data_IF_980735175090
#
_entry.id   IF_980735175090
#
_cell.length_a   1.000
_cell.length_b   1.000
_cell.length_c   1.000
_cell.angle_alpha   90.00
_cell.angle_beta   90.00
_cell.angle_gamma   90.00
#
_symmetry.space_group_name_H-M   'P 1'
#
loop_
_entity.id
_entity.type
_entity.pdbx_description
1 polymer ?
#
# COMPACT_ATOMS: atom_id res chain seq x y z
N UNK A 1 0.77 -39.52 -16.04
CA UNK A 1 2.05 -38.76 -15.61
C UNK A 1 2.79 -37.99 -16.85
N UNK A 2 1.56 -36.32 -17.30
CA UNK A 2 2.05 -35.90 -18.69
C UNK A 2 1.19 -34.29 -18.39
N UNK A 3 1.56 -33.97 -17.15
CA UNK A 3 1.14 -32.86 -16.68
C UNK A 3 2.35 -31.75 -17.06
N UNK A 4 3.83 -31.89 -17.43
CA UNK A 4 4.96 -31.52 -16.96
C UNK A 4 5.40 -30.69 -18.70
N UNK A 5 4.65 -31.03 -19.61
CA UNK A 5 5.09 -30.12 -21.00
C UNK A 5 4.41 -29.41 -21.47
N UNK A 6 4.15 -28.65 -20.27
CA UNK A 6 3.72 -27.18 -20.79
C UNK A 6 4.59 -25.87 -20.02
N UNK A 7 5.35 -25.37 -20.57
CA UNK A 7 6.19 -24.59 -19.90
C UNK A 7 5.27 -22.77 -20.21
N UNK A 8 4.39 -22.58 -19.39
CA UNK A 8 3.61 -21.55 -19.38
C UNK A 8 4.15 -20.18 -19.10
N UNK A 9 5.70 -19.86 -19.42
CA UNK A 9 5.88 -18.21 -20.22
C UNK A 9 6.29 -18.40 -21.73
N UNK A 10 7.14 -19.79 -21.52
CA UNK A 10 8.18 -19.86 -23.55
C UNK A 10 6.70 -20.25 -24.64
N UNK A 11 5.56 -20.93 -24.27
CA UNK A 11 5.15 -21.53 -25.39
C UNK A 11 3.42 -20.57 -25.18
N UNK A 12 3.62 -19.32 -24.39
CA UNK A 12 2.30 -18.44 -24.27
C UNK A 12 2.23 -17.39 -25.19
N UNK A 13 3.48 -16.60 -25.85
CA UNK A 13 3.86 -15.63 -26.17
C UNK A 13 4.75 -14.17 -24.99
N UNK A 14 4.04 -13.38 -25.69
CA UNK A 14 4.64 -12.04 -25.77
C UNK A 14 3.81 -11.36 -24.25
N UNK A 15 2.54 -11.42 -24.08
CA UNK A 15 1.97 -11.22 -23.36
C UNK A 15 1.76 -11.85 -21.77
N UNK A 16 2.06 -13.28 -21.56
CA UNK A 16 2.71 -13.99 -20.79
C UNK A 16 3.95 -13.40 -20.19
N UNK A 17 5.33 -13.52 -21.04
CA UNK A 17 6.30 -12.56 -19.75
C UNK A 17 5.74 -11.08 -19.04
N UNK A 18 4.98 -10.77 -20.00
CA UNK A 18 4.98 -8.90 -18.92
C UNK A 18 3.74 -9.35 -18.21
N UNK A 19 2.81 -10.42 -18.19
CA UNK A 19 2.21 -10.71 -16.74
C UNK A 19 3.49 -11.23 -15.50
N UNK A 20 4.02 -12.10 -15.88
CA UNK A 20 5.11 -12.50 -15.35
C UNK A 20 5.73 -11.33 -14.81
N UNK A 21 6.59 -10.27 -15.53
CA UNK A 21 6.81 -8.79 -14.91
C UNK A 21 5.84 -8.18 -14.05
N UNK A 22 4.95 -8.12 -14.19
CA UNK A 22 3.71 -7.17 -13.87
C UNK A 22 3.87 -7.97 -12.16
N UNK A 23 3.28 -9.60 -12.03
CA UNK A 23 3.25 -10.52 -11.23
C UNK A 23 4.43 -10.24 -9.98
N UNK A 24 5.86 -10.33 -10.48
CA UNK A 24 6.85 -9.85 -9.98
C UNK A 24 7.29 -8.59 -8.97
N UNK A 25 6.56 -7.81 -10.41
CA UNK A 25 6.46 -6.25 -9.59
C UNK A 25 5.46 -6.21 -8.65
N UNK A 26 4.46 -6.78 -8.47
CA UNK A 26 3.28 -6.68 -7.29
C UNK A 26 3.91 -7.29 -6.33
N UNK A 27 4.56 -8.12 -6.34
CA UNK A 27 5.28 -9.31 -5.22
C UNK A 27 6.11 -8.13 -4.55
N UNK A 28 6.90 -7.35 -5.11
CA UNK A 28 8.03 -6.78 -4.84
C UNK A 28 6.70 -5.14 -4.30
N UNK A 29 6.29 -4.74 -4.35
CA UNK A 29 5.22 -3.72 -3.67
C UNK A 29 4.69 -4.21 -3.11
N UNK A 30 3.87 -5.06 -2.54
CA UNK A 30 3.53 -5.91 -1.74
C UNK A 30 4.13 -6.45 -0.83
N UNK A 31 5.20 -6.95 -0.73
CA UNK A 31 6.55 -6.95 0.41
C UNK A 31 7.06 -5.97 0.98
N UNK A 32 7.63 -4.71 0.38
CA UNK A 32 8.12 -3.46 0.66
C UNK A 32 7.05 -2.80 1.42
N UNK A 33 5.78 -2.50 1.03
CA UNK A 33 4.60 -1.96 2.06
C UNK A 33 3.69 -2.43 2.89
N UNK A 34 4.18 -3.95 3.06
CA UNK A 34 3.79 -4.75 4.22
C UNK A 34 4.82 -4.23 5.39
N UNK A 35 6.15 -4.65 5.36
CA UNK A 35 6.74 -4.03 5.61
C UNK A 35 7.17 -2.64 6.59
N UNK A 36 7.07 -1.99 5.79
CA UNK A 36 6.89 -0.24 5.91
C UNK A 36 5.94 -0.21 6.45
N UNK A 37 5.02 -0.58 6.36
CA UNK A 37 3.50 -0.31 7.39
C UNK A 37 3.70 -1.06 8.84
N UNK A 38 4.20 -2.02 9.11
CA UNK A 38 4.31 -3.04 10.29
C UNK A 38 5.34 -2.25 10.75
N UNK A 39 6.16 -1.71 10.55
CA UNK A 39 7.06 -0.68 11.38
C UNK A 39 6.82 0.07 11.78
N UNK A 40 5.60 1.02 11.61
CA UNK A 40 5.12 1.98 11.87
C UNK A 40 4.05 1.72 12.69
N UNK A 41 3.83 1.02 13.41
CA UNK A 41 2.63 0.64 14.11
C UNK A 41 2.79 0.41 15.76
N UNK A 42 4.28 -0.19 16.18
CA UNK A 42 4.96 -0.67 17.14
C UNK A 42 5.13 0.31 18.21
N UNK A 43 5.49 1.36 18.02
CA UNK A 43 5.57 2.42 18.85
C UNK A 43 4.96 3.63 19.90
N UNK A 44 3.58 3.60 18.93
CA UNK A 44 2.48 4.57 19.60
C UNK A 44 2.48 4.55 21.16
N UNK A 45 2.02 3.70 21.95
CA UNK A 45 2.15 4.01 23.10
C UNK A 45 2.69 4.61 24.34
N UNK A 46 4.26 3.33 23.87
CA UNK A 46 5.42 4.13 24.45
C UNK A 46 6.04 5.46 24.36
N UNK A 47 5.53 5.91 23.38
CA UNK A 47 5.80 7.26 22.32
C UNK A 47 5.33 8.14 23.55
N UNK A 48 3.85 8.00 23.25
CA UNK A 48 2.63 9.11 23.68
C UNK A 48 3.40 9.08 25.38
N UNK A 49 3.54 8.15 26.00
CA UNK A 49 3.63 8.12 27.45
C UNK A 49 5.09 8.63 27.68
N UNK A 50 5.74 8.48 27.35
CA UNK A 50 7.14 9.34 27.05
C UNK A 50 7.16 10.75 27.02
N UNK A 51 6.15 11.48 25.75
CA UNK A 51 5.96 13.00 25.50
C UNK A 51 5.05 12.96 26.70
N UNK A 52 4.18 12.81 27.04
CA UNK A 52 3.16 13.22 28.05
C UNK A 52 4.44 13.26 29.81
N UNK A 53 5.59 12.49 30.09
CA UNK A 53 6.00 12.61 31.19
C UNK A 53 6.71 13.54 31.21
N UNK A 54 7.52 13.76 29.63
CA UNK A 54 8.66 15.15 29.56
C UNK A 54 7.53 16.89 29.96
N UNK A 55 6.36 16.61 29.32
CA UNK A 55 5.51 17.82 29.67
C UNK A 55 5.02 17.59 31.45
N UNK A 56 5.15 16.66 31.82
CA UNK A 56 4.25 16.84 33.33
C UNK A 56 5.59 17.19 33.83
N UNK A 57 6.56 17.08 33.78
CA UNK A 57 8.49 17.26 34.38
C UNK A 57 8.63 18.50 33.73
N UNK A 58 7.50 19.25 33.09
CA UNK A 58 7.58 20.83 33.04
C UNK A 58 9.08 21.25 31.74
N UNK A 59 9.51 19.75 30.60
CA UNK A 59 10.57 20.02 29.81
C UNK A 59 9.71 20.06 28.56
N UNK A 60 9.58 21.30 27.99
CA UNK A 60 8.57 20.55 26.91
C UNK A 60 9.79 20.86 25.29
N UNK A 61 10.91 21.28 25.49
CA UNK A 61 11.95 21.17 24.41
C UNK A 61 12.28 19.75 24.15
N UNK A 62 12.09 18.90 25.49
CA UNK A 62 12.16 17.48 25.36
C UNK A 62 11.32 16.57 25.08
N UNK A 63 10.26 16.96 25.56
CA UNK A 63 9.38 16.53 24.69
C UNK A 63 8.64 16.59 23.22
N UNK A 64 9.23 17.42 22.89
CA UNK A 64 9.78 18.19 21.08
C UNK A 64 10.82 17.64 20.72
N UNK A 65 12.03 16.99 20.78
CA UNK A 65 13.51 16.60 20.66
C UNK A 65 13.16 14.97 20.60
N UNK A 66 12.02 14.50 21.61
CA UNK A 66 11.49 12.94 21.45
C UNK A 66 10.86 12.92 19.96
N UNK A 67 10.05 13.32 19.87
CA UNK A 67 9.16 13.88 18.38
C UNK A 67 10.55 13.81 17.25
N UNK A 68 11.09 14.56 17.04
CA UNK A 68 12.08 14.64 16.20
C UNK A 68 12.91 13.22 16.24
N UNK A 69 13.61 12.77 16.82
CA UNK A 69 14.39 11.16 17.42
C UNK A 69 13.25 10.25 17.20
N UNK A 70 12.10 10.51 16.84
CA UNK A 70 11.00 9.18 16.94
C UNK A 70 10.34 9.01 15.43
N UNK A 71 11.31 7.84 14.59
CA UNK A 71 10.51 7.70 13.55
C UNK A 71 9.06 7.25 13.50
N UNK A 72 8.50 8.20 12.31
CA UNK A 72 7.25 7.64 11.76
C UNK A 72 5.69 8.98 11.87
N UNK A 73 4.58 8.96 11.48
CA UNK A 73 4.09 9.63 10.99
C UNK A 73 3.75 10.38 12.62
N UNK A 74 3.20 9.32 13.30
CA UNK A 74 2.72 9.90 14.35
C UNK A 74 3.82 10.85 15.05
N UNK A 75 4.92 10.72 15.72
CA UNK A 75 5.47 11.77 16.44
C UNK A 75 5.79 12.93 15.56
N UNK A 76 5.51 12.70 13.61
CA UNK A 76 5.65 14.09 13.52
C UNK A 76 4.01 14.82 13.93
N UNK A 77 2.51 14.54 13.73
CA UNK A 77 1.78 15.29 14.23
C UNK A 77 1.70 15.55 15.39
N UNK A 78 1.82 14.79 16.26
CA UNK A 78 2.22 15.44 17.79
C UNK A 78 3.13 16.12 17.95
N UNK A 79 4.32 16.31 17.32
CA UNK A 79 5.17 17.39 16.83
C UNK A 79 4.64 18.93 16.72
N UNK A 80 3.47 18.47 15.77
CA UNK A 80 2.77 19.93 14.89
C UNK A 80 1.95 20.31 15.86
N UNK A 81 1.30 19.51 16.36
CA UNK A 81 0.22 19.77 17.74
C UNK A 81 1.02 20.80 18.85
N UNK A 82 2.09 19.99 19.12
CA UNK A 82 2.82 20.93 20.20
C UNK A 82 3.58 21.92 19.93
N UNK A 83 4.09 22.39 18.81
CA UNK A 83 4.18 23.67 18.20
C UNK A 83 3.55 24.58 18.34
N UNK A 84 2.15 24.75 18.64
CA UNK A 84 0.92 25.28 18.53
C UNK A 84 0.30 25.53 19.67
N UNK A 85 0.51 24.84 20.60
CA UNK A 85 0.31 24.87 22.16
C UNK A 85 0.19 26.33 22.97
N UNK A 86 0.91 27.17 22.41
CA UNK A 86 0.66 28.93 23.17
C UNK A 86 -0.60 29.22 22.23
N UNK A 87 -1.04 28.77 20.90
CA UNK A 87 -2.33 29.80 20.35
C UNK A 87 -3.73 29.11 20.69
N UNK A 88 -3.49 28.39 21.34
CA UNK A 88 -5.10 27.68 21.86
C UNK A 88 -5.67 26.43 21.07
N UNK A 89 -6.17 25.81 21.39
CA UNK A 89 -6.62 24.20 20.91
C UNK A 89 -6.86 24.01 19.75
N UNK A 90 -7.64 25.14 18.91
CA UNK A 90 -8.05 24.96 17.64
C UNK A 90 -6.78 24.95 16.38
N UNK A 91 -5.70 25.88 17.16
CA UNK A 91 -4.84 25.53 16.46
C UNK A 91 -3.84 24.56 16.41
N UNK A 92 -3.71 24.09 17.92
CA UNK A 92 -2.86 22.39 17.95
C UNK A 92 -3.66 21.47 17.17
N UNK A 93 -5.09 21.36 16.48
CA UNK A 93 -5.91 20.67 16.29
C UNK A 93 -6.03 20.78 14.68
N UNK A 94 -5.69 22.04 14.05
CA UNK A 94 -5.58 22.64 12.87
C UNK A 94 -4.07 22.02 12.02
N UNK A 95 -3.03 22.26 13.02
CA UNK A 95 -2.02 21.73 12.88
C UNK A 95 -1.68 20.40 13.04
N UNK A 96 -2.22 19.92 13.85
CA UNK A 96 -2.50 17.78 13.95
C UNK A 96 -2.80 17.76 12.10
N UNK A 97 -3.98 18.41 11.88
CA UNK A 97 -4.81 17.78 10.63
C UNK A 97 -3.78 17.85 9.83
N UNK A 98 -3.04 19.60 9.72
CA UNK A 98 -2.40 19.10 8.27
C UNK A 98 -1.15 18.46 8.28
N UNK A 99 -0.57 18.10 9.38
CA UNK A 99 0.66 17.56 9.17
C UNK A 99 0.16 15.80 9.39
N UNK A 100 -0.91 15.54 9.57
CA UNK A 100 -1.67 14.29 8.80
C UNK A 100 -1.83 13.98 7.69
N UNK A 101 -2.62 15.59 7.03
CA UNK A 101 -2.96 15.13 5.57
C UNK A 101 -1.48 15.06 4.58
N UNK A 102 -0.15 15.87 5.05
CA UNK A 102 1.27 15.63 4.64
C UNK A 102 1.73 13.92 4.63
N UNK A 103 1.55 13.40 6.01
CA UNK A 103 1.34 11.81 5.72
C UNK A 103 1.10 11.15 5.11
N UNK A 104 0.12 11.11 4.68
CA UNK A 104 -1.04 10.88 4.23
C UNK A 104 -0.91 10.01 2.60
N UNK A 105 -0.01 11.17 1.85
CA UNK A 105 0.60 10.43 0.23
C UNK A 105 2.03 9.50 0.57
N UNK A 106 2.35 9.91 1.75
CA UNK A 106 3.79 8.79 2.01
C UNK A 106 2.86 7.37 2.70
N UNK A 107 1.76 6.79 2.91
CA UNK A 107 1.30 6.06 3.82
C UNK A 107 0.36 5.16 2.66
N UNK A 108 0.23 6.00 1.53
CA UNK A 108 -0.53 5.72 0.48
C UNK A 108 0.31 5.27 -0.55
N UNK A 109 1.72 5.36 -0.52
CA UNK A 109 2.83 5.17 -1.90
C UNK A 109 2.50 3.80 -1.98
N UNK A 110 2.48 3.57 -3.46
CA UNK A 110 2.19 2.43 -4.63
C UNK A 110 0.70 1.55 -4.07
N UNK A 111 0.03 2.26 -3.64
CA UNK A 111 -1.10 1.34 -3.24
C UNK A 111 -1.44 1.37 -4.41
N UNK A 112 -1.93 2.42 -5.63
CA UNK A 112 -2.79 2.89 -6.26
C UNK A 112 -1.52 2.07 -7.58
N UNK A 113 -0.62 2.05 -7.39
CA UNK A 113 0.17 0.97 -7.95
C UNK A 113 -0.39 -0.46 -8.68
N UNK A 114 -0.26 -1.05 -7.17
CA UNK A 114 -0.85 -2.55 -6.99
C UNK A 114 -2.31 -2.46 -7.38
N UNK A 115 -3.16 -1.47 -7.48
CA UNK A 115 -4.60 -1.36 -8.13
C UNK A 115 -4.56 -1.45 -9.46
N UNK A 116 -3.81 -0.19 -9.48
CA UNK A 116 -3.68 -0.18 -11.39
C UNK A 116 -3.37 -2.01 -11.89
N UNK A 117 -2.15 -2.10 -11.52
CA UNK A 117 -2.15 -3.61 -11.97
C UNK A 117 -3.13 -4.68 -11.46
N UNK A 118 -3.84 -4.72 -10.61
CA UNK A 118 -4.68 -5.57 -10.30
C UNK A 118 -6.23 -5.54 -11.69
N UNK A 119 -6.21 -3.90 -11.75
CA UNK A 119 -6.93 -4.07 -12.73
C UNK A 119 -6.62 -4.05 -14.24
N UNK A 120 -5.45 -4.12 -14.88
CA UNK A 120 -4.72 -3.79 -15.93
C UNK A 120 -4.60 -6.18 -16.53
N UNK A 121 -4.23 -6.17 -15.25
CA UNK A 121 -3.42 -7.75 -15.38
C UNK A 121 -4.66 -8.47 -16.51
N UNK A 122 -6.10 -8.74 -15.99
CA UNK A 122 -7.02 -9.21 -16.21
C UNK A 122 -6.94 -8.74 -18.01
N UNK A 123 -7.20 -7.36 -18.43
CA UNK A 123 -7.21 -7.12 -19.54
C UNK A 123 -6.07 -7.39 -20.75
N UNK A 124 -4.95 -7.84 -20.21
CA UNK A 124 -3.55 -7.83 -20.51
C UNK A 124 -4.30 -9.30 -21.06
N UNK A 125 -4.66 -10.53 -19.92
CA UNK A 125 -5.00 -11.88 -20.04
C UNK A 125 -6.39 -12.15 -21.59
N UNK A 126 -6.94 -11.18 -21.43
CA UNK A 126 -8.27 -10.85 -22.36
C UNK A 126 -7.82 -10.94 -23.74
N UNK A 127 -6.65 -9.90 -23.61
CA UNK A 127 -5.89 -9.65 -25.34
C UNK A 127 -5.05 -10.40 -25.74
N UNK A 128 -4.85 -11.42 -24.85
CA UNK A 128 -3.93 -13.04 -25.42
C UNK A 128 -4.71 -13.72 -26.20
N UNK A 129 -6.46 -13.81 -25.31
CA UNK A 129 -7.04 -14.63 -26.19
C UNK A 129 -7.23 -13.99 -27.10
N UNK A 130 -8.01 -12.87 -27.40
CA UNK A 130 -8.63 -12.20 -28.83
C UNK A 130 -7.49 -12.40 -30.00
N UNK A 131 -5.69 -12.33 -29.65
CA UNK A 131 -4.64 -12.29 -30.79
C UNK A 131 -4.55 -13.74 -31.18
N UNK A 132 -4.66 -14.91 -30.04
CA UNK A 132 -4.68 -15.91 -30.48
C UNK A 132 -5.66 -16.50 -31.64
N UNK A 133 -7.10 -16.27 -30.93
CA UNK A 133 -8.24 -16.03 -31.75
C UNK A 133 -7.79 -15.88 -32.69
N UNK A 134 -7.71 -14.39 -33.41
CA UNK A 134 -7.25 -14.04 -34.68
C UNK A 134 -6.20 -14.79 -35.35
N UNK A 135 -5.10 -15.22 -34.75
CA UNK A 135 -4.47 -16.25 -35.09
C UNK A 135 -5.28 -17.54 -35.90
N UNK A 136 -5.82 -18.10 -34.96
CA UNK A 136 -6.09 -19.65 -35.11
C UNK A 136 -7.26 -19.15 -36.99
N UNK A 137 -7.85 -17.98 -36.60
CA UNK A 137 -8.87 -18.00 -37.91
C UNK A 137 -8.19 -17.36 -39.05
N UNK A 138 -7.78 -16.60 -38.51
CA UNK A 138 -6.40 -16.13 -40.49
C UNK A 138 -5.83 -17.25 -40.53
N UNK A 139 -5.45 -18.02 -40.16
CA UNK A 139 -4.47 -19.14 -40.47
C UNK A 139 -5.28 -20.29 -41.14
N UNK A 140 -6.81 -20.66 -40.72
CA UNK A 140 -7.79 -21.39 -41.56
C UNK A 140 -8.14 -20.98 -42.06
N UNK A 141 -8.46 -19.68 -42.69
CA UNK A 141 -8.61 -19.23 -43.67
C UNK A 141 -7.90 -19.08 -44.90
N UNK A 142 -6.69 -18.75 -44.72
CA UNK A 142 -5.62 -19.19 -45.68
C UNK A 142 -5.04 -20.26 -45.89
N UNK A 143 -5.87 -21.47 -45.38
CA UNK A 143 -4.96 -22.69 -45.89
C UNK A 143 -3.86 -22.82 -45.56
N UNK A 144 -3.29 -22.08 -44.90
CA UNK A 144 -1.81 -22.14 -44.28
C UNK A 144 -1.98 -23.08 -43.00
N UNK A 145 -2.55 -23.67 -42.50
CA UNK A 145 -2.87 -24.61 -41.87
C UNK A 145 -3.23 -25.81 -42.43
N UNK A 146 -2.00 -26.82 -42.73
CA UNK A 146 -2.06 -28.16 -42.41
C UNK A 146 -2.11 -28.23 -40.99
N UNK A 147 -2.95 -27.72 -40.16
CA UNK A 147 -3.27 -27.89 -39.06
C UNK A 147 -3.62 -28.87 -38.59
N UNK A 148 -2.43 -29.61 -37.68
CA UNK A 148 -3.42 -31.01 -36.79
C UNK A 148 -3.96 -30.22 -35.95
N UNK A 149 -5.10 -30.75 -35.56
CA UNK A 149 -6.07 -30.33 -34.39
C UNK A 149 -5.01 -29.97 -33.57
N UNK A 150 -4.07 -30.83 -32.99
CA UNK A 150 -3.41 -30.30 -31.96
C UNK A 150 -2.32 -28.66 -32.15
N UNK A 151 -2.17 -28.07 -32.99
CA UNK A 151 -1.77 -26.89 -33.04
C UNK A 151 -2.57 -25.94 -32.85
N UNK A 152 -3.88 -25.78 -32.72
CA UNK A 152 -4.80 -25.31 -32.97
C UNK A 152 -5.15 -25.10 -31.82
N UNK A 153 -5.15 -26.39 -31.04
CA UNK A 153 -5.14 -26.77 -29.22
C UNK A 153 -4.40 -26.13 -28.28
N UNK A 154 -3.01 -26.32 -28.78
CA UNK A 154 -2.28 -25.43 -28.26
C UNK A 154 -1.94 -24.59 -28.28
N UNK A 155 -2.20 -23.59 -28.84
CA UNK A 155 -2.53 -22.24 -29.14
C UNK A 155 -3.68 -21.74 -28.44
N UNK A 156 -4.73 -22.29 -28.53
CA UNK A 156 -6.02 -22.06 -27.47
C UNK A 156 -5.32 -22.32 -26.16
N UNK A 157 -4.96 -23.90 -25.58
CA UNK A 157 -4.95 -23.63 -24.31
C UNK A 157 -3.72 -22.73 -23.98
N UNK A 158 -2.54 -22.51 -24.57
CA UNK A 158 -1.47 -21.03 -24.04
C UNK A 158 -2.28 -20.09 -23.72
N UNK A 159 -3.34 -19.41 -24.57
CA UNK A 159 -3.65 -18.29 -24.56
C UNK A 159 -4.90 -18.14 -23.28
N UNK A 160 -5.89 -19.49 -23.26
CA UNK A 160 -6.54 -20.01 -21.85
C UNK A 160 -5.70 -19.85 -20.29
N UNK A 161 -4.93 -20.19 -20.64
CA UNK A 161 -3.48 -20.28 -19.64
C UNK A 161 -3.13 -18.57 -19.36
N UNK A 162 -2.96 -18.15 -19.49
CA UNK A 162 -2.26 -17.38 -19.66
C UNK A 162 -3.61 -16.19 -19.56
N UNK A 163 -4.85 -16.04 -19.80
CA UNK A 163 -6.34 -15.38 -19.13
C UNK A 163 -6.28 -15.84 -17.93
N UNK A 164 -6.34 -17.11 -17.79
CA UNK A 164 -5.74 -17.14 -15.56
C UNK A 164 -4.95 -16.65 -15.07
N UNK A 165 -3.69 -16.88 -15.44
CA UNK A 165 -3.18 -16.29 -14.87
C UNK A 165 -3.13 -14.69 -14.32
N UNK A 166 -3.60 -13.64 -15.45
CA UNK A 166 -4.27 -12.31 -15.42
C UNK A 166 -4.88 -12.12 -14.25
N UNK A 167 -5.88 -13.49 -14.61
CA UNK A 167 -6.59 -12.93 -13.35
C UNK A 167 -6.60 -13.54 -12.00
N UNK A 168 -5.76 -14.71 -11.39
CA UNK A 168 -5.02 -14.84 -10.46
C UNK A 168 -4.17 -13.77 -10.09
N UNK A 169 -3.25 -13.32 -10.54
CA UNK A 169 -2.71 -11.46 -10.32
C UNK A 169 -3.47 -10.66 -9.93
N UNK A 170 -4.63 -10.09 -10.55
CA UNK A 170 -5.45 -9.50 -10.12
C UNK A 170 -6.55 -9.81 -8.81
N UNK A 171 -6.65 -11.39 -8.44
CA UNK A 171 -7.08 -11.49 -6.99
C UNK A 171 -6.27 -11.66 -6.05
N UNK A 172 -4.68 -11.35 -6.41
CA UNK A 172 -3.83 -11.29 -5.19
C UNK A 172 -3.76 -9.66 -5.13
N UNK A 173 -3.84 -9.12 -5.90
CA UNK A 173 -3.66 -7.34 -6.42
C UNK A 173 -4.71 -7.09 -5.17
N UNK A 174 -5.87 -7.37 -5.51
CA UNK A 174 -7.19 -6.95 -5.18
C UNK A 174 -7.03 -7.06 -3.40
N UNK A 175 -7.05 -8.61 -3.01
CA UNK A 175 -7.00 -9.22 -1.64
C UNK A 175 -5.68 -7.85 -0.60
N UNK A 176 -4.16 -7.72 -1.76
CA UNK A 176 -3.07 -7.42 -0.87
C UNK A 176 -3.40 -5.80 -0.84
N UNK A 177 -4.19 -4.84 -1.93
CA UNK A 177 -4.56 -3.50 -2.19
C UNK A 177 -5.64 -3.47 -0.55
N UNK A 178 -6.83 -4.38 -0.81
CA UNK A 178 -7.64 -4.12 0.23
C UNK A 178 -6.67 -4.34 1.59
N UNK A 179 -6.44 -5.12 2.26
CA UNK A 179 -5.16 -5.31 3.39
C UNK A 179 -4.51 -4.20 3.84
N UNK A 180 -3.79 -4.06 2.55
CA UNK A 180 -2.48 -2.42 2.74
C UNK A 180 -3.43 -1.26 3.25
N UNK A 181 -4.52 -1.35 1.97
CA UNK A 181 -5.30 0.05 2.64
C UNK A 181 -6.22 0.26 3.99
N UNK A 182 -6.72 -0.85 4.41
CA UNK A 182 -7.14 -1.36 6.03
C UNK A 182 -6.23 -0.76 6.74
N UNK A 183 -4.57 -1.17 6.32
CA UNK A 183 -3.47 -0.99 7.26
C UNK A 183 -2.87 0.62 7.13
N UNK A 184 -3.24 1.40 6.64
CA UNK A 184 -3.55 2.57 5.96
C UNK A 184 -4.24 3.13 6.85
N UNK A 185 -5.25 2.93 7.41
CA UNK A 185 -6.59 2.99 8.02
C UNK A 185 -6.21 3.62 9.36
N UNK A 186 -5.54 2.28 9.76
CA UNK A 186 -5.43 2.20 11.24
C UNK A 186 -4.63 2.98 11.47
N UNK A 187 -3.43 3.40 10.97
CA UNK A 187 -2.27 4.56 11.20
C UNK A 187 -2.82 5.56 11.31
N UNK A 188 -3.60 6.49 9.98
CA UNK A 188 -3.86 7.28 10.10
C UNK A 188 -4.97 7.57 11.51
N UNK A 189 -5.89 6.50 11.54
CA UNK A 189 -7.06 6.24 13.12
C UNK A 189 -5.69 6.87 14.06
N UNK A 190 -4.55 6.08 14.33
CA UNK A 190 -3.66 6.24 15.63
C UNK A 190 -3.09 7.87 15.29
N UNK A 191 -2.70 8.25 14.48
CA UNK A 191 -2.69 9.32 14.10
C UNK A 191 -3.51 10.92 15.08
N UNK A 192 -4.47 10.41 14.48
CA UNK A 192 -5.65 10.84 15.07
C UNK A 192 -5.82 10.98 16.71
N UNK A 193 -6.09 9.52 17.00
CA UNK A 193 -5.94 9.19 18.43
C UNK A 193 -4.85 9.90 19.28
N UNK A 194 -3.56 9.92 18.67
CA UNK A 194 -2.06 10.46 19.69
C UNK A 194 -2.39 12.05 19.47
N UNK A 195 -3.06 12.39 17.97
CA UNK A 195 -3.03 14.25 18.49
C UNK A 195 -3.81 14.32 19.25
N UNK A 196 -5.51 13.88 19.56
CA UNK A 196 -6.66 14.16 19.99
C UNK A 196 -5.79 14.03 21.93
N UNK A 197 -5.23 12.77 22.36
CA UNK A 197 -4.76 12.20 22.94
C UNK A 197 -3.22 13.53 23.93
N UNK A 198 -2.83 14.18 23.26
CA UNK A 198 -2.10 14.86 23.40
C UNK A 198 -2.70 16.64 23.65
N UNK A 199 -3.56 16.61 22.97
CA UNK A 199 -4.24 17.88 22.78
C UNK A 199 -5.14 17.87 24.39
N UNK A 200 -5.54 17.13 24.62
CA UNK A 200 -6.78 17.33 26.14
C UNK A 200 -5.55 16.96 26.95
N UNK A 201 -4.44 16.15 26.78
CA UNK A 201 -3.30 15.77 27.90
C UNK A 201 -2.84 17.78 28.19
N UNK A 202 -2.67 18.31 27.18
CA UNK A 202 -2.02 19.69 27.12
C UNK A 202 -2.64 20.77 28.18
N UNK A 203 -4.25 20.25 27.30
CA UNK A 203 -5.55 21.65 27.56
C UNK A 203 -6.29 21.21 29.20
N UNK A 204 -6.22 20.33 29.62
CA UNK A 204 -6.95 19.95 30.54
C UNK A 204 -6.84 18.91 31.82
N UNK A 205 -5.36 18.39 31.54
CA UNK A 205 -4.87 17.63 32.58
C UNK A 205 -3.42 18.04 33.18
N UNK A 206 -2.93 18.97 32.46
CA UNK A 206 -2.11 19.66 32.52
C UNK A 206 -2.54 20.69 34.06
N UNK A 207 -1.66 20.10 35.12
CA UNK A 207 -1.56 21.12 36.36
C UNK A 207 -1.65 22.69 35.53
N UNK A 208 -2.49 23.80 35.83
CA UNK A 208 -1.81 24.98 36.03
C UNK A 208 -0.47 25.40 36.21
N UNK A 209 0.18 26.00 35.53
CA UNK A 209 1.86 26.37 35.59
C UNK A 209 1.38 27.05 36.87
N UNK A 210 2.21 26.41 38.24
CA UNK A 210 2.53 27.43 39.06
C UNK A 210 3.88 28.45 38.87
N UNK A 211 2.95 29.55 39.44
CA UNK A 211 4.50 31.18 38.82
C UNK A 211 5.14 30.91 39.31
N UNK A 212 6.30 30.62 38.54
CA UNK A 212 8.02 31.20 39.02
C UNK A 212 7.64 32.55 39.93
N UNK A 213 8.07 32.33 40.79
CA UNK A 213 8.15 32.68 41.80
C UNK A 213 9.56 33.70 41.57
#
# INVERSE_FOLDING_TARGET
>A
MTALAFSFPFDAGPFAWLLVALAFLVLVFVVERTMFLHRGLVLSSDFIDGVRNNLLAGRPLEALAACEESPGPIPRVVKAALLRSTQGEEAMRAAATEAALLELPVLERRLGSIAAIGRVAPLLGLASGVLSGYGIVTALRDGSLYASADAVMLQAQAALATVGFGLLIAAVCALAHHFLVGRVRSIVTEMEIAAHSIITFVRHEMPAAVPKA
#
